data_IF_292195145089
#
_entry.id   IF_292195145089
#
_cell.length_a   1.000
_cell.length_b   1.000
_cell.length_c   1.000
_cell.angle_alpha   90.00
_cell.angle_beta   90.00
_cell.angle_gamma   90.00
#
_symmetry.space_group_name_H-M   'P 1'
#
loop_
_entity.id
_entity.type
_entity.pdbx_description
1 polymer ?
#
# COMPACT_ATOMS: atom_id res chain seq x y z
N UNK A 1 -16.38 -21.44 1.90
CA UNK A 1 -15.01 -21.02 2.69
C UNK A 1 -14.16 -21.67 2.11
N UNK A 2 -14.12 -23.10 1.54
CA UNK A 2 -12.34 -23.95 0.96
C UNK A 2 -12.36 -22.96 -0.09
N UNK A 3 -13.36 -22.68 -0.76
CA UNK A 3 -12.86 -22.19 -2.87
C UNK A 3 -12.23 -20.30 -2.25
N UNK A 4 -12.89 -19.62 -0.98
CA UNK A 4 -12.03 -18.60 -0.12
C UNK A 4 -10.78 -18.66 -0.25
N UNK A 5 -10.24 -19.75 0.66
CA UNK A 5 -8.98 -20.46 1.11
C UNK A 5 -8.46 -20.86 0.23
N UNK A 6 -8.99 -21.66 -0.80
CA UNK A 6 -7.82 -21.71 -2.39
C UNK A 6 -7.26 -20.12 -2.72
N UNK A 7 -8.14 -19.72 -2.95
CA UNK A 7 -8.17 -17.94 -3.09
C UNK A 7 -6.87 -17.63 -2.86
N UNK A 8 -6.84 -17.53 -1.66
CA UNK A 8 -5.97 -17.03 -0.48
C UNK A 8 -4.39 -17.79 -0.87
N UNK A 9 -4.54 -19.33 -0.85
CA UNK A 9 -3.25 -19.54 -1.19
C UNK A 9 -2.59 -19.63 -2.28
N UNK A 10 -3.68 -19.45 -3.70
CA UNK A 10 -3.40 -19.35 -4.72
C UNK A 10 -2.47 -17.76 -4.86
N UNK A 11 -3.17 -16.61 -4.17
CA UNK A 11 -2.66 -15.43 -4.45
C UNK A 11 -1.63 -14.99 -3.69
N UNK A 12 -1.55 -16.37 -2.42
CA UNK A 12 0.16 -16.11 -1.39
C UNK A 12 0.99 -16.42 -2.11
N UNK A 13 0.74 -17.19 -2.96
CA UNK A 13 2.02 -18.13 -3.92
C UNK A 13 2.40 -17.12 -5.22
N UNK A 14 1.18 -16.44 -5.47
CA UNK A 14 1.21 -15.17 -6.52
C UNK A 14 2.35 -14.37 -6.37
N UNK A 15 1.99 -13.78 -5.27
CA UNK A 15 2.57 -12.88 -4.36
C UNK A 15 3.95 -12.79 -3.95
N UNK A 16 4.10 -14.01 -3.53
CA UNK A 16 5.64 -14.58 -3.49
C UNK A 16 6.51 -14.76 -4.48
N UNK A 17 5.93 -15.20 -5.75
CA UNK A 17 6.49 -15.45 -6.98
C UNK A 17 6.88 -14.11 -7.82
N UNK A 18 5.69 -13.42 -7.67
CA UNK A 18 6.14 -11.94 -7.83
C UNK A 18 7.53 -11.32 -7.43
N UNK A 19 7.53 -11.43 -5.65
CA UNK A 19 8.43 -10.80 -5.13
C UNK A 19 9.91 -11.85 -5.40
N UNK A 20 9.78 -13.23 -5.53
CA UNK A 20 11.29 -13.81 -5.98
C UNK A 20 12.08 -13.05 -6.86
N UNK A 21 10.97 -12.49 -7.84
CA UNK A 21 11.40 -11.83 -8.90
C UNK A 21 12.26 -10.83 -9.03
N UNK A 22 12.31 -9.88 -7.65
CA UNK A 22 13.38 -8.84 -7.09
C UNK A 22 14.69 -9.79 -6.64
N UNK A 23 14.59 -10.98 -6.57
CA UNK A 23 16.24 -11.59 -6.23
C UNK A 23 17.45 -10.90 -6.80
N UNK A 24 16.97 -11.13 -8.17
CA UNK A 24 18.28 -10.61 -9.31
C UNK A 24 18.39 -9.15 -9.52
N UNK A 25 17.17 -8.11 -9.75
CA UNK A 25 17.48 -7.10 -10.17
C UNK A 25 17.02 -5.89 -8.62
N UNK A 26 16.25 -6.59 -7.83
CA UNK A 26 15.79 -5.82 -6.85
C UNK A 26 16.58 -5.91 -5.46
N UNK A 27 17.46 -6.31 -5.11
CA UNK A 27 17.58 -7.54 -3.61
C UNK A 27 17.07 -6.48 -2.05
N UNK A 28 17.10 -4.76 -2.35
CA UNK A 28 16.62 -4.52 -1.45
C UNK A 28 15.31 -4.48 -1.16
N UNK A 29 14.49 -4.44 -2.61
CA UNK A 29 13.16 -4.56 -2.10
C UNK A 29 12.46 -5.96 -2.32
N UNK A 30 13.17 -6.87 -2.16
CA UNK A 30 13.36 -8.14 -1.71
C UNK A 30 13.64 -8.53 -0.19
N UNK A 31 14.54 -8.27 0.40
CA UNK A 31 14.75 -7.84 1.53
C UNK A 31 13.44 -7.15 2.51
N UNK A 32 13.86 -5.84 2.35
CA UNK A 32 12.35 -5.23 2.86
C UNK A 32 11.34 -5.67 3.25
N UNK A 33 10.88 -6.31 1.82
CA UNK A 33 9.78 -7.24 1.73
C UNK A 33 9.45 -8.58 2.86
N UNK A 34 10.72 -9.47 3.05
CA UNK A 34 10.95 -10.59 3.73
C UNK A 34 11.13 -9.92 5.28
N UNK A 35 10.97 -8.89 5.50
CA UNK A 35 11.31 -8.73 6.85
C UNK A 35 9.76 -8.71 7.42
N UNK A 36 8.82 -8.83 7.10
CA UNK A 36 7.36 -8.40 6.91
C UNK A 36 7.08 -10.00 7.53
N UNK A 37 5.40 -10.00 7.84
CA UNK A 37 4.72 -11.16 7.54
C UNK A 37 3.61 -10.52 6.18
N UNK A 38 3.66 -11.94 5.66
CA UNK A 38 2.34 -11.89 4.68
C UNK A 38 1.33 -12.58 5.01
N UNK A 39 0.42 -11.85 5.67
CA UNK A 39 -0.92 -11.87 6.08
C UNK A 39 -2.22 -11.87 5.09
N UNK A 40 -2.99 -12.45 5.30
CA UNK A 40 -4.71 -12.50 4.53
C UNK A 40 -5.06 -11.90 5.83
N UNK A 41 -6.19 -10.48 5.22
CA UNK A 41 -7.43 -9.97 5.83
C UNK A 41 -8.45 -9.55 4.48
N UNK A 42 -9.26 -10.62 4.79
CA UNK A 42 -10.81 -10.63 4.50
C UNK A 42 -11.81 -9.20 4.25
N UNK A 43 -11.33 -8.46 5.49
CA UNK A 43 -11.99 -6.96 5.74
C UNK A 43 -11.94 -5.77 4.83
N UNK A 44 -10.59 -5.90 4.73
CA UNK A 44 -10.06 -4.50 4.46
C UNK A 44 -10.38 -4.47 2.40
N UNK A 45 -10.37 -3.06 1.95
CA UNK A 45 -11.17 -2.85 1.03
C UNK A 45 -10.21 -2.41 -0.28
N UNK A 46 -9.03 -3.24 0.01
CA UNK A 46 -7.85 -3.10 -0.90
C UNK A 46 -6.88 -4.05 -0.95
N UNK A 47 -6.02 -4.13 -1.77
CA UNK A 47 -5.03 -4.96 -2.32
C UNK A 47 -4.12 -5.53 -0.97
N UNK A 48 -3.86 -4.18 -0.78
CA UNK A 48 -2.53 -4.45 0.66
C UNK A 48 -2.96 -3.50 1.50
N UNK A 49 -2.02 -3.71 2.88
CA UNK A 49 -2.34 -3.06 3.88
C UNK A 49 -1.04 -2.62 4.37
N UNK A 50 0.33 -1.78 5.25
CA UNK A 50 0.96 -2.37 6.05
C UNK A 50 1.35 -1.54 7.56
N UNK A 51 1.67 -2.24 8.27
CA UNK A 51 2.26 -1.86 9.42
C UNK A 51 1.94 -2.93 10.27
N UNK A 52 2.69 -2.48 11.37
CA UNK A 52 2.62 -3.57 12.60
C UNK A 52 3.71 -4.65 12.13
N UNK A 53 4.56 -4.69 11.61
CA UNK A 53 5.33 -5.63 11.12
C UNK A 53 4.79 -6.58 10.09
N UNK A 54 3.79 -6.65 9.71
CA UNK A 54 2.88 -7.61 8.47
C UNK A 54 2.60 -6.19 7.24
N UNK A 55 2.28 -7.42 6.20
CA UNK A 55 1.82 -7.05 4.52
C UNK A 55 0.70 -7.78 4.47
N UNK A 56 -0.28 -7.11 5.17
CA UNK A 56 -2.07 -7.64 4.57
C UNK A 56 -2.25 -7.63 2.90
N UNK A 57 -3.08 -8.50 2.54
CA UNK A 57 -3.61 -8.97 1.91
C UNK A 57 -4.78 -9.51 1.72
N UNK A 58 -5.55 -8.30 0.29
CA UNK A 58 -6.99 -9.48 0.41
C UNK A 58 -7.04 -10.01 -0.80
N UNK A 59 -7.23 -10.76 -0.89
CA UNK A 59 -7.43 -11.79 -2.38
C UNK A 59 -8.63 -11.59 -3.11
N UNK A 60 -9.48 -10.87 -2.61
CA UNK A 60 -10.66 -10.71 -3.52
C UNK A 60 -9.76 -9.02 -4.46
N UNK A 61 -9.24 -8.34 -3.93
CA UNK A 61 -8.77 -7.56 -4.70
C UNK A 61 -7.51 -7.73 -5.35
N UNK A 62 -6.49 -8.66 -4.84
CA UNK A 62 -5.04 -8.70 -5.54
C UNK A 62 -5.60 -8.92 -7.18
N UNK A 63 -6.39 -10.32 -6.80
CA UNK A 63 -6.69 -11.12 -7.87
C UNK A 63 -7.35 -9.87 -9.10
N UNK A 64 -7.90 -9.11 -8.95
CA UNK A 64 -7.88 -8.35 -9.90
C UNK A 64 -7.09 -7.71 -10.49
N UNK A 65 -5.85 -7.80 -10.67
CA UNK A 65 -4.90 -7.09 -10.90
C UNK A 65 -3.56 -8.27 -11.68
N UNK A 66 -2.82 -7.82 -12.86
CA UNK A 66 -1.86 -8.85 -13.80
C UNK A 66 -0.85 -8.64 -12.75
N UNK A 67 0.07 -9.75 -13.28
CA UNK A 67 1.37 -10.05 -12.45
C UNK A 67 2.32 -8.89 -12.10
N UNK A 68 2.18 -7.76 -13.24
CA UNK A 68 3.24 -6.60 -13.79
C UNK A 68 2.44 -5.49 -12.42
N UNK A 69 0.95 -5.77 -12.78
CA UNK A 69 -0.09 -4.10 -11.16
C UNK A 69 0.83 -4.92 -10.19
N UNK A 70 0.56 -6.09 -9.94
CA UNK A 70 0.39 -6.88 -8.78
C UNK A 70 2.25 -6.44 -8.18
N UNK A 71 2.98 -6.52 -8.93
CA UNK A 71 4.55 -5.88 -8.55
C UNK A 71 4.43 -4.41 -8.13
N UNK A 72 4.06 -3.86 -8.75
CA UNK A 72 3.97 -1.90 -8.58
C UNK A 72 3.16 -2.07 -7.58
N UNK A 73 1.81 -2.79 -7.09
CA UNK A 73 1.46 -2.20 -5.79
C UNK A 73 2.14 -2.68 -4.40
N UNK A 74 2.75 -3.79 -4.64
CA UNK A 74 3.84 -4.66 -3.90
C UNK A 74 4.93 -3.67 -3.81
N UNK A 75 5.38 -2.84 -4.90
CA UNK A 75 6.84 -1.96 -4.31
C UNK A 75 6.13 -1.02 -3.85
N UNK A 76 4.91 -0.66 -3.81
CA UNK A 76 4.34 0.91 -2.84
C UNK A 76 4.63 0.55 -1.48
N UNK A 77 4.26 -0.52 -1.09
CA UNK A 77 3.84 -1.33 0.64
C UNK A 77 5.64 -1.51 0.52
N UNK A 78 6.29 -1.87 0.09
CA UNK A 78 7.71 -1.68 0.54
C UNK A 78 8.59 -0.67 0.85
N UNK A 79 7.94 0.15 -0.24
CA UNK A 79 8.59 1.48 -0.11
C UNK A 79 7.94 2.35 0.84
N UNK A 80 6.73 2.10 1.25
CA UNK A 80 6.17 2.50 2.64
C UNK A 80 7.05 2.46 4.02
N UNK A 81 7.36 1.00 3.84
CA UNK A 81 8.36 0.59 4.79
C UNK A 81 10.07 0.98 5.08
N UNK A 82 10.27 1.24 3.87
CA UNK A 82 11.36 2.41 4.03
C UNK A 82 11.16 3.53 4.10
N UNK A 83 10.49 4.12 3.55
CA UNK A 83 10.45 5.38 4.22
C UNK A 83 9.47 5.59 5.65
N UNK A 84 9.10 4.00 6.26
CA UNK A 84 9.22 4.31 7.54
C UNK A 84 7.67 5.15 7.96
N UNK A 85 6.61 5.25 6.43
CA UNK A 85 5.50 5.90 7.14
C UNK A 85 4.58 5.53 7.81
N UNK A 86 4.14 3.95 8.22
CA UNK A 86 3.68 3.06 9.10
C UNK A 86 4.26 3.22 10.64
N UNK A 87 5.46 3.58 10.33
CA UNK A 87 6.57 3.32 12.16
C UNK A 87 6.61 4.66 12.57
N UNK A 88 8.47 4.89 12.41
CA UNK A 88 8.70 6.07 13.09
C UNK A 88 7.98 7.52 12.69
N UNK A 89 7.61 7.73 11.07
CA UNK A 89 6.85 8.17 10.67
C UNK A 89 5.30 8.53 10.86
N UNK A 90 4.82 7.90 11.36
CA UNK A 90 3.54 7.83 11.63
C UNK A 90 3.08 9.11 12.84
N UNK A 91 2.24 10.06 11.93
CA UNK A 91 1.66 11.17 12.81
C UNK A 91 0.53 10.83 13.91
N UNK A 92 0.88 11.18 15.30
CA UNK A 92 -0.11 11.48 16.12
C UNK A 92 -1.04 12.10 15.80
N UNK A 93 -2.61 11.55 16.24
CA UNK A 93 -4.02 12.45 15.92
C UNK A 93 -4.08 12.47 14.66
N UNK A 94 -3.40 12.07 13.36
CA UNK A 94 -3.75 11.74 12.07
C UNK A 94 -4.99 10.54 11.73
N UNK A 95 -5.62 10.37 11.26
CA UNK A 95 -6.82 9.34 10.83
C UNK A 95 -6.09 8.52 10.07
N UNK A 96 -6.48 7.66 10.51
CA UNK A 96 -5.67 6.04 9.56
C UNK A 96 -5.59 6.75 8.01
N UNK A 97 -7.11 6.88 7.04
CA UNK A 97 -7.06 6.86 5.81
C UNK A 97 -6.06 8.15 5.56
N UNK A 98 -6.35 9.40 6.30
CA UNK A 98 -5.33 10.02 5.64
C UNK A 98 -3.95 10.44 5.57
N UNK A 99 -3.50 9.23 6.65
CA UNK A 99 -2.10 8.75 7.07
C UNK A 99 -1.97 8.08 5.78
N UNK A 100 -2.60 6.89 5.62
CA UNK A 100 -2.32 5.98 4.03
C UNK A 100 -2.32 6.99 2.78
N UNK A 101 -2.97 7.69 2.73
CA UNK A 101 -3.74 8.40 1.26
C UNK A 101 -2.20 9.34 1.13
N UNK A 102 -1.57 10.00 2.50
CA UNK A 102 -0.36 10.99 2.41
C UNK A 102 0.86 9.93 1.84
N UNK A 103 1.15 8.89 2.34
CA UNK A 103 1.67 8.19 2.00
C UNK A 103 1.96 7.60 0.75
N UNK A 104 0.25 7.34 -0.19
CA UNK A 104 0.48 7.13 -1.21
C UNK A 104 1.13 8.10 -2.81
N UNK A 105 0.62 9.44 -1.91
CA UNK A 105 0.57 10.80 -2.54
C UNK A 105 2.23 10.55 -2.80
N UNK A 106 2.98 10.23 -1.62
CA UNK A 106 4.52 10.65 -1.06
C UNK A 106 5.05 9.65 -2.12
N UNK A 107 4.79 8.58 -2.35
CA UNK A 107 5.61 7.52 -2.78
C UNK A 107 5.76 7.34 -4.39
N UNK A 108 3.94 7.57 -4.42
CA UNK A 108 4.15 8.38 -5.92
C UNK A 108 4.73 9.47 -6.29
N UNK A 109 5.20 10.65 -5.26
CA UNK A 109 5.33 11.76 -6.15
C UNK A 109 7.24 11.57 -6.75
N UNK A 110 7.17 10.68 -5.62
CA UNK A 110 9.09 10.51 -5.32
C UNK A 110 9.56 9.50 -5.62
N UNK A 111 8.99 8.26 -6.05
CA UNK A 111 8.93 7.16 -6.70
C UNK A 111 8.48 6.60 -8.08
N UNK A 112 9.66 5.89 -8.75
CA UNK A 112 9.16 5.91 -9.92
C UNK A 112 8.32 4.36 -9.79
N UNK A 113 6.97 4.70 -9.89
CA UNK A 113 6.01 3.30 -9.71
C UNK A 113 5.09 3.81 -11.07
N UNK A 114 4.95 2.37 -11.86
CA UNK A 114 4.10 2.08 -13.61
C UNK A 114 2.68 1.84 -12.64
N UNK A 115 1.80 1.67 -13.98
CA UNK A 115 0.27 1.76 -14.27
C UNK A 115 0.38 0.19 -12.93
N UNK A 116 -0.54 0.78 -11.77
CA UNK A 116 -1.15 -0.12 -11.00
C UNK A 116 -2.56 -0.82 -11.53
N UNK A 117 -3.05 -0.05 -12.72
CA UNK A 117 -4.56 -0.73 -13.06
C UNK A 117 -5.37 -0.25 -12.52
N UNK A 118 -6.04 0.18 -11.18
CA UNK A 118 -6.92 0.61 -10.47
C UNK A 118 -6.80 2.18 -9.75
N UNK A 119 -7.70 2.37 -9.15
CA UNK A 119 -7.62 3.50 -8.35
C UNK A 119 -7.35 3.28 -6.81
N UNK A 120 -6.71 2.26 -6.04
CA UNK A 120 -6.38 2.19 -5.16
C UNK A 120 -5.40 2.88 -4.22
N UNK A 121 -4.56 3.84 -5.08
CA UNK A 121 -3.33 4.52 -4.96
C UNK A 121 -3.71 5.85 -5.27
N UNK A 122 -3.75 6.97 -4.16
CA UNK A 122 -3.94 8.03 -4.53
C UNK A 122 -3.00 8.73 -4.83
N UNK A 123 -3.08 10.07 -5.40
CA UNK A 123 -2.22 11.00 -6.00
C UNK A 123 -2.70 12.22 -5.26
N UNK A 124 -2.00 13.12 -5.89
CA UNK A 124 -2.43 14.66 -6.06
C UNK A 124 -3.32 15.08 -6.67
N UNK A 125 -3.41 14.79 -7.59
CA UNK A 125 -4.47 15.20 -8.66
C UNK A 125 -5.76 14.20 -8.08
N UNK A 126 -5.73 13.46 -7.28
CA UNK A 126 -6.64 12.77 -7.27
C UNK A 126 -7.57 13.91 -6.15
N UNK A 127 -6.94 14.02 -4.95
CA UNK A 127 -7.67 15.17 -4.11
C UNK A 127 -7.26 16.83 -4.54
N UNK A 128 -7.16 16.93 -6.13
CA UNK A 128 -7.00 18.31 -6.53
C UNK A 128 -5.83 18.94 -5.65
N UNK A 129 -4.91 18.79 -4.95
CA UNK A 129 -3.87 19.43 -3.76
C UNK A 129 -2.25 19.76 -4.69
N UNK A 130 -1.73 20.54 -4.10
CA UNK A 130 -0.61 20.99 -4.66
C UNK A 130 0.55 19.74 -4.52
N UNK A 131 1.52 19.72 -5.29
CA UNK A 131 1.73 18.40 -5.76
C UNK A 131 3.76 19.32 -4.86
N UNK A 132 4.50 18.59 -4.16
CA UNK A 132 6.09 18.84 -4.20
C UNK A 132 6.12 18.75 -2.36
N UNK A 133 5.27 18.78 -1.69
CA UNK A 133 5.13 18.90 0.19
C UNK A 133 5.77 17.09 0.60
N UNK A 134 5.99 17.31 1.85
CA UNK A 134 6.42 15.73 2.33
C UNK A 134 5.43 15.39 2.87
N UNK A 135 5.77 14.05 2.96
CA UNK A 135 4.64 12.85 4.12
C UNK A 135 4.07 13.84 5.25
N UNK A 136 4.76 14.32 6.23
CA UNK A 136 4.21 15.21 6.98
C UNK A 136 2.91 16.26 7.07
N UNK A 137 3.56 16.86 5.91
CA UNK A 137 2.68 17.59 5.66
C UNK A 137 1.74 17.62 4.91
N UNK A 138 1.62 16.58 3.68
CA UNK A 138 0.23 15.54 3.73
C UNK A 138 -0.89 15.34 4.05
N UNK A 139 0.35 14.87 4.89
CA UNK A 139 -0.51 14.18 6.58
C UNK A 139 -2.03 15.32 7.12
N UNK A 140 -1.43 16.31 7.54
CA UNK A 140 -1.89 17.64 7.60
C UNK A 140 -3.04 18.29 7.02
N UNK A 141 -2.57 18.50 5.43
CA UNK A 141 -3.46 18.69 4.12
C UNK A 141 -4.74 17.84 4.14
N UNK A 142 -4.08 16.40 3.98
CA UNK A 142 -5.59 15.80 3.99
C UNK A 142 -6.64 15.66 5.43
N UNK A 143 -5.34 15.46 6.16
CA UNK A 143 -6.50 15.28 7.92
C UNK A 143 -7.50 16.74 7.52
N UNK A 144 -7.29 17.76 7.23
CA UNK A 144 -8.38 18.83 7.37
C UNK A 144 -9.49 18.87 5.79
N UNK A 145 -8.59 17.83 4.34
CA UNK A 145 -10.01 18.36 3.61
C UNK A 145 -10.64 16.61 4.08
N UNK A 146 -10.12 15.91 5.02
CA UNK A 146 -11.15 14.81 5.33
C UNK A 146 -12.13 14.95 6.38
N UNK A 147 -11.53 16.10 7.38
CA UNK A 147 -12.21 16.50 8.44
C UNK A 147 -14.07 16.30 8.21
N UNK A 148 -14.52 17.00 7.37
CA UNK A 148 -15.98 16.62 7.10
C UNK A 148 -16.61 15.53 7.05
N UNK A 149 -15.94 14.53 6.51
CA UNK A 149 -16.06 13.31 5.94
C UNK A 149 -16.10 11.77 7.44
N UNK A 150 -17.26 11.32 7.04
CA UNK A 150 -16.76 9.90 7.86
C UNK A 150 -15.86 8.95 7.63
N UNK A 151 -14.97 8.42 8.82
CA UNK A 151 -13.63 7.69 8.34
C UNK A 151 -14.05 6.68 7.34
N UNK A 152 -13.37 6.17 6.49
CA UNK A 152 -13.52 5.22 5.76
C UNK A 152 -13.30 4.20 6.41
N UNK A 153 -13.90 2.64 5.91
CA UNK A 153 -14.03 1.69 6.39
C UNK A 153 -13.11 1.21 5.62
N UNK A 154 -12.59 1.21 4.32
CA UNK A 154 -11.80 0.47 3.34
C UNK A 154 -10.62 0.70 4.14
N UNK A 155 -9.76 1.50 4.71
CA UNK A 155 -8.58 1.67 4.82
C UNK A 155 -7.80 0.69 6.30
#
# INVERSE_FOLDING_TARGET
MQVLDDIEFDEKLRIRKVVEGWLWNENLLYDVFSSHILTANRIMGCSFRTGQGRIEYNAKFTRRHDDKQLAELLKIEVMRIILKHPYTRRQEGIRDDASVCASDVTIVQNCRIGDVGSNEIMTAETFNIPKGYCYEEYCKILTQLFSTLPPSESV
#
